data_IF_898117589904
#
_entry.id   IF_898117589904
#
_cell.length_a   1.000
_cell.length_b   1.000
_cell.length_c   1.000
_cell.angle_alpha   90.00
_cell.angle_beta   90.00
_cell.angle_gamma   90.00
#
_symmetry.space_group_name_H-M   'P 1'
#
loop_
_entity.id
_entity.type
_entity.pdbx_description
1 polymer ?
#
# COMPACT_ATOMS: atom_id res chain seq x y z
N UNK A 1 4.26 5.94 20.35
CA UNK A 1 5.08 7.18 20.57
C UNK A 1 3.29 8.12 20.06
N UNK A 2 2.75 8.28 21.24
CA UNK A 2 1.48 9.52 20.36
C UNK A 2 2.07 10.56 20.30
N UNK A 3 1.68 11.19 19.72
CA UNK A 3 2.00 12.96 19.13
C UNK A 3 1.43 13.55 20.71
N UNK A 4 1.78 14.60 20.75
CA UNK A 4 1.14 15.69 21.93
C UNK A 4 -0.16 16.36 21.10
N UNK A 5 -0.54 16.07 19.94
CA UNK A 5 -1.87 16.78 18.74
C UNK A 5 -3.12 15.80 19.38
N UNK A 6 -3.10 14.35 19.79
CA UNK A 6 -3.97 13.67 19.67
C UNK A 6 -4.15 13.81 21.40
N UNK A 7 -5.43 13.96 21.73
CA UNK A 7 -6.04 13.67 23.20
C UNK A 7 -7.02 12.53 22.78
N UNK A 8 -6.64 11.54 23.55
CA UNK A 8 -7.75 10.35 23.61
C UNK A 8 -8.17 10.36 25.32
N UNK A 9 -9.42 10.77 24.93
CA UNK A 9 -10.10 10.88 26.40
C UNK A 9 -11.05 9.71 26.84
N UNK A 10 -10.90 8.77 25.87
CA UNK A 10 -12.06 7.30 26.37
C UNK A 10 -11.23 6.60 26.85
N UNK A 11 -10.01 6.61 27.07
CA UNK A 11 -9.26 5.21 27.57
C UNK A 11 -8.88 6.14 29.08
N UNK A 12 -9.41 5.10 30.27
CA UNK A 12 -8.54 5.23 31.70
C UNK A 12 -7.72 4.61 31.66
N UNK A 13 -6.76 5.98 31.38
CA UNK A 13 -4.78 5.30 31.53
C UNK A 13 -4.37 5.13 32.64
N UNK A 14 -5.07 4.18 33.45
CA UNK A 14 -4.43 3.60 35.05
C UNK A 14 -2.82 2.97 34.38
N UNK A 15 -2.25 4.02 34.40
CA UNK A 15 -0.73 3.35 34.93
C UNK A 15 -0.28 1.57 35.48
N UNK A 16 -1.18 0.73 34.33
CA UNK A 16 -0.91 -0.11 34.74
C UNK A 16 0.38 -0.82 33.71
N UNK A 17 1.32 -0.73 35.35
CA UNK A 17 2.69 -1.13 34.83
C UNK A 17 2.77 -2.44 34.64
N UNK A 18 2.30 -3.42 33.99
CA UNK A 18 2.26 -4.59 33.51
C UNK A 18 3.50 -5.38 33.17
N UNK A 19 4.00 -5.40 33.92
CA UNK A 19 5.33 -6.25 34.14
C UNK A 19 5.38 -7.12 32.67
N UNK A 20 4.08 -8.22 33.10
CA UNK A 20 3.76 -8.82 31.96
C UNK A 20 3.96 -8.60 30.61
N UNK A 21 3.03 -7.75 30.49
CA UNK A 21 2.90 -7.06 28.63
C UNK A 21 4.15 -6.55 28.34
N UNK A 22 5.33 -5.62 29.15
CA UNK A 22 6.50 -5.40 28.43
C UNK A 22 7.34 -6.33 28.48
N UNK A 23 6.82 -7.71 29.14
CA UNK A 23 7.90 -8.60 29.10
C UNK A 23 7.97 -9.62 27.59
N UNK A 24 6.29 -9.49 27.77
CA UNK A 24 5.81 -10.60 26.32
C UNK A 24 5.85 -9.38 25.13
N UNK A 25 6.17 -8.19 25.03
CA UNK A 25 6.76 -7.39 24.13
C UNK A 25 7.91 -7.45 23.51
N UNK A 26 8.53 -7.59 24.75
CA UNK A 26 10.28 -7.81 24.61
C UNK A 26 10.43 -8.82 24.08
N UNK A 27 9.95 -9.84 24.42
CA UNK A 27 10.18 -11.45 23.81
C UNK A 27 9.51 -11.40 22.51
N UNK A 28 8.34 -10.71 21.90
CA UNK A 28 8.62 -10.43 20.62
C UNK A 28 9.27 -10.11 19.79
N UNK A 29 9.73 -8.86 20.13
CA UNK A 29 11.22 -7.87 19.38
C UNK A 29 12.04 -8.81 19.14
N UNK A 30 12.73 -9.58 20.45
CA UNK A 30 13.39 -10.59 20.37
C UNK A 30 12.96 -12.04 19.52
N UNK A 31 12.56 -12.64 19.66
CA UNK A 31 11.99 -13.55 18.52
C UNK A 31 12.25 -13.27 17.14
N UNK A 32 13.00 -14.00 16.48
CA UNK A 32 13.50 -14.00 14.52
C UNK A 32 11.81 -14.42 14.29
N UNK A 33 10.55 -14.13 14.74
CA UNK A 33 9.58 -14.45 13.85
C UNK A 33 8.99 -13.41 13.25
N UNK A 34 8.35 -14.11 11.75
CA UNK A 34 8.14 -13.56 10.67
C UNK A 34 7.38 -12.52 11.11
N UNK A 35 6.42 -12.26 12.35
CA UNK A 35 6.01 -11.13 13.25
C UNK A 35 6.74 -9.94 13.26
N UNK A 36 7.92 -10.03 13.95
CA UNK A 36 8.76 -9.41 13.91
C UNK A 36 9.25 -8.42 12.71
N UNK A 37 8.79 -9.22 11.64
CA UNK A 37 9.62 -8.52 10.15
C UNK A 37 8.34 -7.52 9.47
N UNK A 38 6.83 -8.19 10.34
CA UNK A 38 5.91 -6.87 9.80
C UNK A 38 5.99 -5.77 10.68
N UNK A 39 6.59 -5.85 12.08
CA UNK A 39 6.85 -4.34 13.11
C UNK A 39 8.24 -3.96 12.16
N UNK A 40 9.01 -4.16 11.55
CA UNK A 40 10.14 -4.02 11.05
C UNK A 40 9.72 -2.40 9.66
N UNK A 41 8.30 -2.91 9.05
CA UNK A 41 7.30 -1.69 8.67
C UNK A 41 7.52 -0.59 8.76
N UNK A 42 7.24 -0.44 10.37
CA UNK A 42 7.15 0.46 11.20
C UNK A 42 8.14 1.22 11.52
N UNK A 43 9.22 0.87 11.34
CA UNK A 43 10.90 1.31 11.90
C UNK A 43 11.27 2.45 10.81
N UNK A 44 12.39 3.37 10.86
CA UNK A 44 13.11 4.19 10.18
C UNK A 44 13.92 3.87 9.10
N UNK A 45 14.04 2.07 9.68
CA UNK A 45 15.11 1.66 9.03
C UNK A 45 15.00 0.72 7.84
N UNK A 46 13.58 0.73 7.91
CA UNK A 46 12.79 -0.37 6.68
C UNK A 46 13.25 -0.19 5.34
N UNK A 47 13.49 -1.04 4.91
CA UNK A 47 14.32 -0.74 3.10
C UNK A 47 12.90 -1.48 2.35
N UNK A 48 12.29 -0.09 1.83
CA UNK A 48 11.50 -0.66 0.32
C UNK A 48 11.73 -1.66 -0.61
N UNK A 49 10.90 -2.46 -1.66
CA UNK A 49 11.36 -2.84 -2.74
C UNK A 49 11.51 -2.28 -3.84
N UNK A 50 11.07 -0.65 -3.63
CA UNK A 50 11.32 0.13 -4.84
C UNK A 50 12.83 0.90 -4.59
N UNK A 51 12.73 1.89 -5.45
CA UNK A 51 13.96 2.39 -5.35
C UNK A 51 13.27 4.26 -6.10
N UNK A 52 13.92 4.86 -5.99
CA UNK A 52 13.31 6.38 -6.22
C UNK A 52 13.82 6.50 -8.16
N UNK A 53 13.96 5.76 -8.33
CA UNK A 53 13.66 5.77 -10.07
C UNK A 53 12.04 5.55 -10.47
N UNK A 54 11.91 4.46 -9.97
CA UNK A 54 9.99 4.28 -9.73
C UNK A 54 9.54 5.68 -9.54
N UNK A 55 10.02 6.07 -8.30
CA UNK A 55 9.13 6.98 -8.18
C UNK A 55 9.17 8.26 -9.36
N UNK A 56 10.38 8.46 -9.48
CA UNK A 56 10.97 9.46 -10.88
C UNK A 56 10.19 9.61 -12.04
N UNK A 57 10.30 8.20 -12.73
CA UNK A 57 9.56 7.59 -13.46
C UNK A 57 8.22 7.99 -13.52
N UNK A 58 7.08 7.95 -12.79
CA UNK A 58 5.34 7.44 -12.45
C UNK A 58 5.51 9.22 -12.13
N UNK A 59 5.86 9.89 -11.38
CA UNK A 59 5.76 10.98 -10.44
C UNK A 59 5.17 11.94 -11.33
N UNK A 60 5.02 11.84 -12.86
CA UNK A 60 4.67 12.66 -13.86
C UNK A 60 3.27 12.64 -13.76
N UNK A 61 2.71 11.69 -13.59
CA UNK A 61 1.06 10.79 -13.76
C UNK A 61 0.55 12.04 -12.69
N UNK A 62 -0.58 12.67 -13.51
CA UNK A 62 -1.46 13.67 -12.61
C UNK A 62 -2.94 13.00 -12.04
N UNK A 63 -3.36 11.50 -12.90
CA UNK A 63 -4.21 10.95 -12.41
C UNK A 63 -3.72 9.46 -12.18
N UNK A 64 -3.84 8.93 -11.24
CA UNK A 64 -3.99 7.46 -10.40
C UNK A 64 -4.75 6.69 -10.33
N UNK A 65 -4.72 5.16 -10.75
CA UNK A 65 -5.76 4.74 -10.89
C UNK A 65 -5.48 3.20 -9.75
N UNK A 66 -5.99 2.88 -8.70
CA UNK A 66 -5.69 1.84 -7.76
C UNK A 66 -6.40 0.47 -8.14
N UNK A 67 -6.31 -0.44 -8.54
CA UNK A 67 -6.87 -1.86 -8.68
C UNK A 67 -6.50 -2.77 -7.41
N UNK A 68 -7.26 -2.71 -6.65
CA UNK A 68 -7.08 -3.96 -5.42
C UNK A 68 -8.22 -3.93 -4.90
N UNK A 69 -8.04 -5.23 -3.80
CA UNK A 69 -9.24 -5.63 -3.46
C UNK A 69 -8.42 -5.61 -1.66
N UNK A 70 -9.54 -5.31 -0.67
CA UNK A 70 -8.68 -5.40 0.81
C UNK A 70 -7.90 -4.57 0.95
N UNK A 71 -7.06 -4.79 1.66
CA UNK A 71 -5.42 -4.62 2.11
C UNK A 71 -4.92 -4.00 1.35
N UNK A 72 -4.85 -4.10 -0.04
CA UNK A 72 -4.65 -3.56 -0.78
C UNK A 72 -4.76 -2.19 -1.46
N UNK A 73 -6.17 -1.92 -1.23
CA UNK A 73 -6.79 -1.07 -1.54
C UNK A 73 -7.13 -0.05 -0.52
N UNK A 74 -7.36 -0.44 0.62
CA UNK A 74 -7.74 0.32 1.52
C UNK A 74 -6.64 1.01 2.59
N UNK A 75 -5.51 0.34 2.08
CA UNK A 75 -4.27 1.14 2.67
C UNK A 75 -4.31 3.00 2.20
N UNK A 76 -4.18 2.38 0.88
CA UNK A 76 -4.18 3.76 0.20
C UNK A 76 -5.27 4.65 0.16
N UNK A 77 -6.35 4.26 0.62
CA UNK A 77 -7.80 5.10 0.87
C UNK A 77 -7.70 5.96 1.76
N UNK A 78 -6.96 5.04 3.28
CA UNK A 78 -6.64 5.73 4.30
C UNK A 78 -5.73 6.57 4.25
N UNK A 79 -5.05 6.77 4.00
CA UNK A 79 -3.94 7.64 3.14
C UNK A 79 -4.49 8.69 2.44
N UNK A 80 -5.01 8.70 1.88
CA UNK A 80 -6.18 9.26 0.84
C UNK A 80 -6.71 10.56 1.27
N UNK A 81 -7.71 9.30 2.34
CA UNK A 81 -8.61 10.21 2.43
C UNK A 81 -7.92 11.46 4.02
N UNK A 82 -7.38 10.87 4.52
CA UNK A 82 -6.54 11.70 5.64
C UNK A 82 -5.58 12.83 5.83
N UNK A 83 -5.19 12.50 4.01
CA UNK A 83 -4.30 13.93 4.17
C UNK A 83 -4.67 14.12 2.57
N UNK A 84 -5.61 14.37 2.08
CA UNK A 84 -6.93 14.94 0.90
C UNK A 84 -6.30 15.71 1.00
N UNK A 85 -5.81 16.81 1.72
CA UNK A 85 -5.45 18.59 2.24
C UNK A 85 -4.74 18.33 1.12
N UNK A 86 -3.67 17.54 1.46
CA UNK A 86 -2.17 17.74 0.51
C UNK A 86 -2.13 17.48 -1.10
N UNK A 87 -3.00 16.48 -1.16
CA UNK A 87 -2.98 15.54 -2.60
C UNK A 87 -3.49 16.71 -3.29
N UNK A 88 -2.47 17.00 -4.72
CA UNK A 88 -3.50 17.43 -5.78
C UNK A 88 -3.52 16.23 -6.91
N UNK A 89 -2.82 15.34 -6.79
CA UNK A 89 -3.77 14.69 -7.98
C UNK A 89 -5.33 14.10 -8.02
N UNK A 90 -5.76 13.16 -9.32
CA UNK A 90 -6.97 12.32 -9.06
C UNK A 90 -6.64 11.11 -8.81
N UNK A 91 -7.26 10.47 -8.09
CA UNK A 91 -7.28 9.14 -7.62
C UNK A 91 -8.55 8.63 -7.88
N UNK A 92 -8.39 7.65 -8.55
CA UNK A 92 -10.05 6.25 -8.42
C UNK A 92 -9.16 5.09 -8.25
N UNK A 93 -10.78 4.65 -7.03
CA UNK A 93 -10.45 3.37 -6.91
C UNK A 93 -11.15 2.22 -7.49
N UNK A 94 -10.51 0.82 -7.70
CA UNK A 94 -11.04 -0.47 -8.34
C UNK A 94 -11.03 -1.26 -7.55
N UNK A 95 -12.23 -1.54 -6.72
CA UNK A 95 -11.64 -2.51 -5.25
C UNK A 95 -13.19 -3.32 -5.38
N UNK A 96 -14.17 -3.01 -6.11
CA UNK A 96 -15.40 -4.19 -5.84
C UNK A 96 -15.65 -4.05 -7.42
N UNK A 97 -16.35 -5.27 -7.83
CA UNK A 97 -16.86 -5.68 -8.73
C UNK A 97 -18.09 -4.97 -9.09
N UNK A 98 -17.96 -3.81 -9.33
CA UNK A 98 -19.42 -2.49 -9.46
C UNK A 98 -19.81 -3.17 -11.30
N UNK A 99 -20.87 -2.65 -11.53
CA UNK A 99 -21.35 -2.27 -12.88
C UNK A 99 -20.96 -1.21 -13.13
N UNK A 100 -21.00 -0.39 -12.04
CA UNK A 100 -21.09 1.34 -12.32
C UNK A 100 -19.38 1.57 -13.00
N UNK A 101 -18.85 1.62 -14.19
CA UNK A 101 -17.57 2.49 -14.80
C UNK A 101 -17.57 4.04 -14.10
N UNK A 102 -16.83 3.51 -13.03
CA UNK A 102 -16.13 5.33 -12.97
C UNK A 102 -15.40 5.58 -14.35
N UNK A 103 -15.82 6.54 -14.12
CA UNK A 103 -15.52 7.62 -15.80
C UNK A 103 -14.24 7.35 -16.05
N UNK A 104 -14.26 6.80 -17.15
CA UNK A 104 -12.59 6.09 -18.04
C UNK A 104 -11.98 7.70 -18.28
N UNK A 105 -11.09 7.64 -17.28
CA UNK A 105 -10.61 9.54 -17.34
C UNK A 105 -9.66 9.02 -18.78
N UNK A 106 -9.66 9.51 -19.97
CA UNK A 106 -8.76 9.26 -21.00
C UNK A 106 -7.42 10.32 -20.84
N UNK A 107 -6.24 9.72 -20.99
CA UNK A 107 -5.18 10.33 -20.97
C UNK A 107 -4.22 10.29 -19.86
N UNK A 108 -3.01 9.72 -19.76
CA UNK A 108 -1.85 10.07 -19.11
C UNK A 108 -2.12 9.90 -17.30
N UNK A 109 -2.85 8.65 -17.37
CA UNK A 109 -3.34 8.00 -15.97
C UNK A 109 -1.81 6.81 -15.35
N UNK A 110 -1.82 7.23 -14.73
CA UNK A 110 -0.74 5.29 -14.19
C UNK A 110 -1.72 4.73 -13.29
N UNK A 111 -2.02 2.99 -13.75
CA UNK A 111 -2.80 2.16 -13.25
C UNK A 111 -1.82 1.31 -12.09
N UNK A 112 -1.84 1.22 -10.62
CA UNK A 112 -1.12 1.00 -10.10
C UNK A 112 -2.10 -0.69 -9.75
N UNK A 113 -1.74 -1.60 -9.78
CA UNK A 113 -1.80 -3.07 -9.93
C UNK A 113 -1.59 -3.39 -8.44
N UNK A 114 -2.15 -3.88 -7.47
CA UNK A 114 -2.10 -4.64 -6.27
C UNK A 114 -3.03 -5.38 -5.71
N UNK A 115 -1.40 -6.61 -5.72
CA UNK A 115 -2.17 -8.15 -5.27
C UNK A 115 -1.33 -8.88 -5.02
N UNK A 116 -1.57 -8.93 -3.99
CA UNK A 116 -0.38 -10.31 -3.05
C UNK A 116 -0.24 -11.41 -3.47
N UNK A 117 -1.50 -12.37 -4.08
CA UNK A 117 -1.35 -13.69 -4.31
C UNK A 117 -1.06 -13.30 -5.91
N UNK A 118 -1.13 -12.40 -6.44
CA UNK A 118 -1.17 -12.03 -7.93
C UNK A 118 -2.22 -12.91 -8.52
N UNK A 119 -3.19 -13.16 -7.76
CA UNK A 119 -4.66 -14.06 -8.39
C UNK A 119 -5.77 -13.27 -7.97
N UNK A 120 -6.02 -12.40 -7.21
CA UNK A 120 -7.27 -11.86 -6.89
C UNK A 120 -8.24 -11.56 -8.18
N UNK A 121 -9.42 -12.88 -7.82
CA UNK A 121 -10.27 -11.98 -8.83
C UNK A 121 -10.86 -10.78 -9.42
N UNK A 122 -11.12 -10.27 -8.37
CA UNK A 122 -11.75 -8.58 -8.68
C UNK A 122 -10.80 -7.91 -8.59
N UNK A 123 -8.84 -7.87 -8.66
CA UNK A 123 -8.30 -6.93 -9.33
C UNK A 123 -7.67 -7.49 -10.85
N UNK A 124 -8.15 -8.66 -11.04
CA UNK A 124 -7.79 -9.27 -12.57
C UNK A 124 -9.13 -9.11 -13.53
N UNK A 125 -9.90 -9.17 -12.95
CA UNK A 125 -11.54 -8.68 -13.79
C UNK A 125 -11.05 -6.96 -13.89
N UNK A 126 -10.89 -6.09 -13.15
CA UNK A 126 -10.79 -5.10 -12.86
C UNK A 126 -10.19 -4.39 -13.63
N UNK A 127 -8.35 -4.62 -13.58
CA UNK A 127 -7.85 -4.14 -14.90
C UNK A 127 -8.01 -4.74 -15.82
N UNK A 128 -8.73 -5.57 -15.90
CA UNK A 128 -8.56 -5.97 -17.54
C UNK A 128 -9.80 -5.79 -18.23
N UNK A 129 -10.89 -4.59 -17.75
CA UNK A 129 -11.91 -4.14 -17.93
C UNK A 129 -11.66 -2.72 -18.21
N UNK A 130 -10.94 -1.89 -17.15
CA UNK A 130 -10.66 -0.19 -17.03
C UNK A 130 -9.06 -0.04 -17.05
N UNK A 131 -8.17 -0.66 -16.85
CA UNK A 131 -6.78 -0.77 -17.06
C UNK A 131 -6.72 -0.18 -18.56
N UNK A 132 -6.15 1.09 -18.83
CA UNK A 132 -5.56 1.00 -20.66
C UNK A 132 -4.29 2.22 -20.48
N UNK A 133 -4.25 2.41 -19.32
CA UNK A 133 -2.72 3.17 -19.36
C UNK A 133 -1.98 2.59 -18.95
N UNK A 134 -0.66 3.53 -18.50
CA UNK A 134 0.55 3.05 -18.03
C UNK A 134 0.49 2.41 -16.54
N UNK A 135 1.33 0.77 -16.37
CA UNK A 135 1.16 0.23 -15.64
C UNK A 135 2.40 0.08 -14.45
N UNK A 136 1.88 -0.11 -13.12
CA UNK A 136 2.88 -0.66 -12.34
C UNK A 136 2.19 -1.76 -11.65
N UNK A 137 2.77 -2.91 -11.27
CA UNK A 137 2.20 -3.75 -10.44
C UNK A 137 3.11 -4.06 -9.49
N UNK A 138 2.26 -4.19 -7.90
CA UNK A 138 2.83 -4.05 -6.11
C UNK A 138 2.14 -5.84 -6.16
N UNK A 139 3.37 -6.84 -6.40
CA UNK A 139 2.54 -8.51 -6.49
C UNK A 139 3.97 -8.82 -5.77
N UNK A 140 3.28 -10.27 -4.82
CA UNK A 140 4.69 -11.12 -4.01
C UNK A 140 5.68 -11.50 -5.81
N UNK A 141 6.80 -11.45 -5.30
CA UNK A 141 8.06 -12.19 -6.12
C UNK A 141 7.90 -13.99 -6.76
N UNK A 142 6.64 -14.38 -7.17
CA UNK A 142 5.93 -15.66 -7.20
C UNK A 142 5.35 -15.92 -8.46
N UNK A 143 5.39 -17.22 -9.32
CA UNK A 143 4.41 -17.27 -10.48
C UNK A 143 3.01 -16.97 -10.16
N UNK A 144 2.15 -16.49 -10.83
CA UNK A 144 0.90 -16.08 -10.45
C UNK A 144 0.66 -15.23 -12.21
N UNK A 145 -0.94 -15.19 -11.77
CA UNK A 145 -1.41 -14.21 -13.10
C UNK A 145 -0.95 -13.03 -13.58
N UNK A 146 -1.03 -11.98 -12.26
CA UNK A 146 -0.40 -10.66 -12.76
C UNK A 146 1.13 -11.19 -12.85
N UNK A 147 2.05 -11.85 -12.33
CA UNK A 147 2.92 -11.49 -12.64
C UNK A 147 3.43 -11.73 -13.94
N UNK A 148 3.11 -12.84 -14.57
CA UNK A 148 2.78 -13.30 -16.08
C UNK A 148 2.27 -11.82 -16.85
N UNK A 149 0.96 -11.38 -16.70
CA UNK A 149 0.97 -10.56 -17.52
C UNK A 149 1.82 -9.43 -17.16
N UNK A 150 2.39 -8.84 -16.08
CA UNK A 150 3.25 -7.74 -15.69
C UNK A 150 4.70 -8.18 -16.86
N UNK A 151 5.32 -9.52 -16.76
CA UNK A 151 6.15 -9.34 -17.67
C UNK A 151 5.71 -9.03 -19.11
N UNK A 152 4.81 -10.11 -19.88
CA UNK A 152 4.21 -9.83 -21.15
C UNK A 152 4.22 -8.30 -21.62
N UNK A 153 3.54 -7.62 -20.41
CA UNK A 153 3.64 -5.93 -20.75
C UNK A 153 4.51 -5.47 -20.68
N UNK A 154 5.26 -6.04 -20.30
CA UNK A 154 6.88 -5.28 -20.32
C UNK A 154 6.72 -3.92 -18.92
N UNK A 155 5.30 -4.24 -18.01
CA UNK A 155 5.55 -2.98 -17.15
C UNK A 155 6.44 -3.17 -15.32
N UNK A 156 6.65 -2.96 -15.06
CA UNK A 156 7.48 -2.27 -13.45
C UNK A 156 7.15 -3.22 -12.71
N UNK A 157 7.45 -4.16 -11.75
CA UNK A 157 7.10 -4.72 -10.73
C UNK A 157 7.62 -4.15 -9.61
N UNK A 158 7.08 -3.95 -8.29
CA UNK A 158 7.40 -4.02 -7.11
C UNK A 158 7.29 -5.29 -6.37
N UNK A 159 7.89 -5.57 -5.99
CA UNK A 159 7.57 -6.88 -4.83
C UNK A 159 6.73 -6.46 -3.60
N UNK A 160 5.82 -7.01 -3.61
CA UNK A 160 4.78 -7.38 -1.96
C UNK A 160 5.70 -8.17 -1.44
N UNK A 161 6.33 -7.67 -0.24
CA UNK A 161 7.06 -8.32 0.58
C UNK A 161 6.26 -9.66 1.42
N UNK A 162 6.60 -11.09 1.01
CA UNK A 162 5.47 -12.11 1.43
C UNK A 162 4.88 -12.07 3.00
N UNK A 163 5.98 -11.89 3.86
CA UNK A 163 5.88 -11.71 5.31
C UNK A 163 5.01 -10.36 5.41
N UNK A 164 4.68 -9.42 4.75
CA UNK A 164 3.54 -8.58 5.17
C UNK A 164 2.02 -8.49 4.43
N UNK A 165 1.49 -8.78 5.93
CA UNK A 165 0.08 -9.38 5.25
C UNK A 165 -0.62 -8.03 5.02
N UNK A 166 -2.14 -8.16 4.34
CA UNK A 166 -3.02 -7.26 3.47
C UNK A 166 -3.06 -5.97 4.22
N UNK A 167 -3.56 -6.72 5.71
CA UNK A 167 -4.09 -5.98 6.78
C UNK A 167 -3.10 -4.85 7.71
N UNK A 168 -1.94 -5.15 7.29
CA UNK A 168 -0.57 -4.32 7.64
C UNK A 168 0.40 -3.72 6.99
N UNK A 169 0.12 -3.61 5.38
CA UNK A 169 0.57 -3.34 4.41
C UNK A 169 0.94 -1.98 4.14
N UNK A 170 0.33 -1.25 5.08
CA UNK A 170 -0.08 0.53 4.96
C UNK A 170 1.57 1.54 5.37
N UNK A 171 2.26 0.83 5.93
CA UNK A 171 3.45 1.72 5.71
C UNK A 171 4.60 0.47 4.99
N UNK A 172 4.07 -0.31 4.45
CA UNK A 172 4.79 -1.02 3.29
C UNK A 172 5.17 -0.32 1.88
N UNK A 173 5.47 -0.93 0.75
CA UNK A 173 5.31 -0.80 -0.40
C UNK A 173 4.04 -0.52 -0.68
N UNK A 174 2.72 -1.25 -0.59
CA UNK A 174 1.85 -0.74 -0.54
C UNK A 174 1.08 0.54 -0.20
N UNK A 175 1.50 0.86 0.44
CA UNK A 175 0.68 1.72 1.13
C UNK A 175 1.60 2.91 0.89
N UNK A 176 3.08 3.24 0.92
CA UNK A 176 4.08 4.08 0.55
C UNK A 176 4.52 4.22 -0.64
N UNK A 177 4.60 3.58 -1.86
CA UNK A 177 4.97 3.53 -2.87
C UNK A 177 3.66 4.66 -3.87
N UNK A 178 2.46 4.45 -3.58
CA UNK A 178 1.40 5.24 -4.21
C UNK A 178 1.60 6.56 -3.18
N UNK A 179 1.31 6.64 -1.84
CA UNK A 179 1.51 7.71 -1.24
C UNK A 179 2.54 9.09 -1.87
N UNK A 180 3.79 8.14 -2.33
CA UNK A 180 4.93 9.10 -2.56
C UNK A 180 4.32 9.42 -4.03
N UNK A 181 4.29 8.21 -4.66
CA UNK A 181 3.48 8.60 -6.16
C UNK A 181 2.06 10.10 -6.18
N UNK A 182 1.54 10.24 -5.20
CA UNK A 182 0.55 11.35 -4.63
C UNK A 182 1.47 12.18 -4.71
N UNK A 183 2.50 12.52 -4.05
CA UNK A 183 3.39 13.90 -3.56
C UNK A 183 3.62 14.09 -2.40
N UNK A 184 3.14 12.92 -1.52
CA UNK A 184 3.36 12.74 -0.27
C UNK A 184 5.05 12.43 0.06
N UNK A 185 5.41 12.77 1.14
CA UNK A 185 6.94 12.76 1.96
C UNK A 185 6.59 11.66 2.58
N UNK A 186 7.01 10.39 2.60
CA UNK A 186 6.60 9.28 3.12
C UNK A 186 7.23 9.28 4.70
N UNK A 187 9.00 10.27 4.57
CA UNK A 187 9.86 10.44 5.72
C UNK A 187 8.94 11.34 6.68
N UNK A 188 7.57 11.62 6.55
CA UNK A 188 6.78 12.19 7.57
C UNK A 188 6.03 11.80 7.96
N UNK A 189 5.88 10.57 7.71
CA UNK A 189 4.82 9.47 8.47
C UNK A 189 5.40 8.75 9.64
#
# INVERSE_FOLDING_TARGET
MFSKKIKITCFDTKKNNNKKIKRLFSEILQKKDPLCKVIDTFSNNYQYSYNKKIITKFKKYKTISVFGLGGSSLCIKAIYDFLRYKIRKNVYFYDNLDIVSPKIVKNKNLDIIISKSGSTLETIVNQNIFSKSKKLFITENKKSYLMDLALKLKSEIVEHRNFVGGRYSVLSEVGMLPAELLGLKCEKF
#
